data_IF_506151260250
#
_entry.id   IF_506151260250
#
_cell.length_a   1.000
_cell.length_b   1.000
_cell.length_c   1.000
_cell.angle_alpha   90.00
_cell.angle_beta   90.00
_cell.angle_gamma   90.00
#
_symmetry.space_group_name_H-M   'P 1'
#
loop_
_entity.id
_entity.type
_entity.pdbx_description
1 polymer ?
#
# COMPACT_ATOMS: atom_id res chain seq x y z
N UNK A 1 9.33 11.45 21.30
CA UNK A 1 8.11 11.53 20.84
C UNK A 1 8.26 10.91 19.62
N UNK A 2 8.41 9.22 19.17
CA UNK A 2 8.69 8.87 17.99
C UNK A 2 7.91 7.45 17.45
N UNK A 3 7.70 6.41 18.58
CA UNK A 3 7.07 5.33 18.15
C UNK A 3 5.94 4.96 17.41
N UNK A 4 4.75 5.84 17.35
CA UNK A 4 3.89 5.38 16.69
C UNK A 4 3.61 6.00 15.08
N UNK A 5 4.09 7.24 15.03
CA UNK A 5 4.70 7.43 13.74
C UNK A 5 5.54 6.98 12.82
N UNK A 6 6.78 6.98 13.39
CA UNK A 6 7.46 5.61 12.55
C UNK A 6 6.86 4.26 12.19
N UNK A 7 5.91 3.73 12.56
CA UNK A 7 5.03 3.01 13.06
C UNK A 7 4.11 3.02 11.25
N UNK A 8 3.23 3.83 11.30
CA UNK A 8 2.14 3.99 10.54
C UNK A 8 3.04 3.70 8.83
N UNK A 9 4.10 4.46 8.74
CA UNK A 9 5.06 4.47 6.83
C UNK A 9 5.45 3.53 6.78
N UNK A 10 6.01 2.43 8.30
CA UNK A 10 6.79 1.49 7.99
C UNK A 10 5.69 0.33 7.81
N UNK A 11 4.48 0.35 8.33
CA UNK A 11 3.37 -0.52 8.70
C UNK A 11 2.68 -0.60 7.13
N UNK A 12 2.55 0.70 6.57
CA UNK A 12 1.71 0.89 5.08
C UNK A 12 2.72 -0.09 4.21
N UNK A 13 3.93 0.68 4.35
CA UNK A 13 4.94 -0.36 3.13
C UNK A 13 5.10 -1.70 3.36
N UNK A 14 5.42 -2.49 4.62
CA UNK A 14 5.19 -3.23 4.72
C UNK A 14 3.75 -4.34 4.74
N UNK A 15 2.67 -4.01 4.59
CA UNK A 15 1.83 -4.45 3.94
C UNK A 15 1.47 -4.21 2.39
N UNK A 16 1.83 -3.21 1.63
CA UNK A 16 2.42 -3.06 0.56
C UNK A 16 3.54 -3.92 -0.13
N UNK A 17 4.33 -4.53 0.63
CA UNK A 17 5.56 -5.33 0.40
C UNK A 17 4.33 -6.72 0.64
N UNK A 18 3.74 -7.10 1.37
CA UNK A 18 3.54 -8.67 1.38
C UNK A 18 2.36 -8.56 0.64
N UNK A 19 1.45 -7.69 0.31
CA UNK A 19 0.88 -8.23 -0.76
C UNK A 19 1.21 -8.37 -2.04
N UNK A 20 2.03 -6.98 -2.38
CA UNK A 20 2.63 -6.91 -4.02
C UNK A 20 3.43 -7.53 -4.68
N UNK A 21 4.14 -7.61 -3.61
CA UNK A 21 5.68 -8.56 -3.21
C UNK A 21 5.43 -9.79 -3.41
N UNK A 22 4.52 -10.49 -2.80
CA UNK A 22 3.79 -12.16 -2.92
C UNK A 22 3.06 -12.46 -4.43
N UNK A 23 2.40 -11.36 -4.87
CA UNK A 23 1.90 -11.58 -6.04
C UNK A 23 2.85 -11.61 -7.65
N UNK A 24 3.87 -10.52 -7.20
CA UNK A 24 4.78 -10.42 -7.89
C UNK A 24 5.49 -11.93 -8.16
N UNK A 25 5.78 -12.41 -6.98
CA UNK A 25 6.37 -13.48 -7.05
C UNK A 25 5.60 -15.04 -7.46
N UNK A 26 4.37 -14.95 -6.77
CA UNK A 26 3.84 -15.88 -7.62
C UNK A 26 3.89 -15.90 -9.17
N UNK A 27 3.26 -14.56 -9.93
CA UNK A 27 3.55 -14.79 -11.02
C UNK A 27 4.94 -14.87 -11.62
N UNK A 28 5.90 -14.54 -11.05
CA UNK A 28 7.13 -15.41 -11.92
C UNK A 28 6.89 -16.66 -11.53
N UNK A 29 6.48 -17.23 -10.14
CA UNK A 29 6.80 -18.73 -10.20
C UNK A 29 5.72 -19.31 -10.65
N UNK A 30 4.38 -18.98 -10.48
CA UNK A 30 3.40 -19.99 -11.14
C UNK A 30 2.35 -19.20 -11.62
N UNK A 31 2.47 -18.62 -12.58
CA UNK A 31 1.52 -17.65 -13.15
C UNK A 31 -0.24 -17.80 -13.57
N UNK A 32 -0.31 -19.04 -13.32
CA UNK A 32 -1.33 -20.12 -13.72
C UNK A 32 -2.22 -19.53 -12.10
N UNK A 33 -1.79 -19.81 -10.82
CA UNK A 33 -1.83 -19.63 -9.55
C UNK A 33 -2.26 -17.81 -8.48
N UNK A 34 -1.34 -17.12 -9.76
CA UNK A 34 -1.06 -15.54 -9.38
C UNK A 34 -2.54 -15.16 -9.68
N UNK A 35 -2.96 -14.45 -8.17
CA UNK A 35 -4.21 -14.16 -8.02
C UNK A 35 -4.53 -13.18 -8.89
N UNK A 36 -6.10 -12.41 -9.76
CA UNK A 36 -5.91 -11.43 -10.45
C UNK A 36 -5.37 -10.47 -9.53
N UNK A 37 -4.66 -9.60 -10.44
CA UNK A 37 -3.61 -7.83 -9.98
C UNK A 37 -4.82 -7.08 -9.61
N UNK A 38 -6.33 -7.07 -9.62
CA UNK A 38 -7.04 -6.28 -9.06
C UNK A 38 -7.64 -6.67 -8.06
N UNK A 39 -7.46 -7.92 -7.84
CA UNK A 39 -7.88 -8.53 -5.90
C UNK A 39 -6.61 -8.32 -5.55
N UNK A 40 -5.58 -8.05 -5.74
CA UNK A 40 -4.45 -8.14 -4.54
C UNK A 40 -4.26 -6.73 -4.60
N UNK A 41 -4.86 -5.78 -5.49
CA UNK A 41 -4.83 -3.81 -4.90
C UNK A 41 -5.52 -3.79 -4.14
N UNK A 42 -6.67 -4.60 -4.38
CA UNK A 42 -8.06 -4.24 -3.67
C UNK A 42 -7.77 -4.75 -2.23
N UNK A 43 -6.97 -5.76 -1.91
CA UNK A 43 -6.82 -6.25 -0.34
C UNK A 43 -6.11 -4.91 -0.15
N UNK A 44 -4.77 -4.42 -0.52
CA UNK A 44 -3.99 -3.46 -0.08
C UNK A 44 -4.64 -2.40 0.11
N UNK A 45 -5.46 -2.04 -0.76
CA UNK A 45 -6.08 -0.43 -0.55
C UNK A 45 -7.16 -0.65 0.55
N UNK A 46 -7.45 -1.77 0.68
CA UNK A 46 -8.63 -2.07 1.70
C UNK A 46 -7.53 -2.00 3.25
N UNK A 47 -6.88 -2.35 3.40
CA UNK A 47 -5.80 -2.88 4.75
C UNK A 47 -5.06 -0.74 5.10
N UNK A 48 -5.33 -0.82 3.84
CA UNK A 48 -4.32 0.88 4.15
C UNK A 48 -5.47 1.74 4.89
N UNK A 49 -6.51 1.25 4.17
CA UNK A 49 -8.04 2.40 4.33
C UNK A 49 -8.37 1.92 5.96
N UNK A 50 -8.55 0.93 6.27
CA UNK A 50 -8.34 0.19 7.70
C UNK A 50 -7.28 0.70 8.43
N UNK A 51 -6.17 0.90 8.17
CA UNK A 51 -4.94 1.60 9.00
C UNK A 51 -5.28 2.78 8.95
N UNK A 52 -6.12 3.95 7.81
CA UNK A 52 -6.17 5.38 8.60
C UNK A 52 -7.15 5.86 9.21
N UNK A 53 -8.48 4.55 9.44
CA UNK A 53 -9.09 5.04 10.45
C UNK A 53 -8.80 4.93 11.71
N UNK A 54 -7.73 4.56 12.02
CA UNK A 54 -7.10 4.81 13.23
C UNK A 54 -6.35 5.83 13.93
N UNK A 55 -6.13 6.91 12.44
CA UNK A 55 -5.55 7.93 12.48
C UNK A 55 -6.27 9.10 13.08
N UNK A 56 -5.57 10.05 13.92
CA UNK A 56 -6.00 11.54 14.23
C UNK A 56 -6.13 12.67 13.71
N UNK A 57 -5.46 12.42 12.91
CA UNK A 57 -4.92 13.92 11.65
C UNK A 57 -4.80 13.48 10.10
N UNK A 58 -4.61 14.00 10.02
CA UNK A 58 -4.54 14.32 8.20
C UNK A 58 -2.69 13.80 8.36
N UNK A 59 -1.83 14.56 8.85
CA UNK A 59 -0.59 14.06 9.12
C UNK A 59 -0.44 12.84 8.63
N UNK A 60 -0.87 12.02 10.00
CA UNK A 60 -0.56 10.46 10.32
C UNK A 60 -0.88 9.79 8.88
N UNK A 61 -2.23 10.65 8.33
CA UNK A 61 -2.77 9.78 6.84
C UNK A 61 -1.92 10.14 5.69
N UNK A 62 -1.49 11.38 5.76
CA UNK A 62 -0.48 11.20 5.08
C UNK A 62 0.65 10.24 4.80
N UNK A 63 1.49 9.98 6.58
CA UNK A 63 1.83 8.88 6.41
C UNK A 63 2.05 7.07 5.73
N UNK A 64 0.92 6.78 6.09
CA UNK A 64 0.37 6.23 5.41
C UNK A 64 0.35 5.83 3.82
N UNK A 65 0.12 7.01 2.75
CA UNK A 65 0.12 7.08 1.76
C UNK A 65 1.66 7.30 1.44
N UNK A 66 2.22 8.04 2.11
CA UNK A 66 3.94 7.91 1.76
C UNK A 66 4.49 6.04 2.14
N UNK A 67 4.09 5.36 3.13
CA UNK A 67 4.46 4.28 2.87
C UNK A 67 4.21 3.38 1.85
N UNK A 68 2.75 3.53 1.45
CA UNK A 68 2.28 2.85 0.27
C UNK A 68 3.40 3.43 -0.69
N UNK A 69 3.12 4.60 -0.92
CA UNK A 69 4.10 4.95 -2.17
C UNK A 69 5.72 4.56 -1.97
N UNK A 70 6.56 4.31 -0.96
CA UNK A 70 7.60 4.07 -0.44
C UNK A 70 7.74 2.27 -1.26
N UNK A 71 6.30 1.71 -0.42
CA UNK A 71 6.10 0.80 -0.67
C UNK A 71 6.35 -0.22 -2.30
N UNK A 72 5.39 0.67 -2.81
CA UNK A 72 4.69 0.30 -4.52
C UNK A 72 6.42 0.50 -5.55
N UNK A 73 7.20 1.64 -4.88
CA UNK A 73 8.58 1.73 -5.34
C UNK A 73 9.37 0.53 -5.03
N UNK A 74 9.56 -0.03 -3.85
CA UNK A 74 10.51 -1.19 -3.28
C UNK A 74 10.15 -2.76 -4.26
N UNK A 75 8.92 -2.54 -4.48
CA UNK A 75 8.15 -3.57 -5.63
C UNK A 75 8.69 -3.35 -7.21
N UNK A 76 8.89 -2.38 -7.51
CA UNK A 76 8.88 -1.85 -8.60
C UNK A 76 8.38 -2.29 -9.72
N UNK A 77 6.76 -1.27 -8.61
CA UNK A 77 5.73 -1.46 -9.35
C UNK A 77 5.76 -0.53 -10.43
N UNK A 78 4.55 -0.56 -11.55
CA UNK A 78 4.75 0.08 -12.72
C UNK A 78 4.31 1.41 -12.16
N UNK A 79 5.08 2.69 -12.58
CA UNK A 79 4.86 3.92 -12.35
C UNK A 79 4.10 4.73 -12.75
N UNK A 80 3.62 4.26 -13.88
CA UNK A 80 1.87 4.83 -13.96
C UNK A 80 1.13 4.57 -13.34
N UNK A 81 1.28 3.27 -13.07
CA UNK A 81 -0.08 2.37 -12.43
C UNK A 81 0.05 2.65 -11.13
N UNK A 82 1.38 2.91 -10.16
CA UNK A 82 1.23 3.53 -8.82
C UNK A 82 1.18 4.78 -8.58
N UNK A 83 1.20 5.65 -9.75
CA UNK A 83 0.25 6.87 -9.46
C UNK A 83 -0.54 6.88 -9.45
N UNK A 84 -1.29 6.48 -10.12
CA UNK A 84 -3.12 5.82 -10.38
C UNK A 84 -3.56 5.70 -8.85
N UNK A 85 -2.77 4.52 -8.26
CA UNK A 85 -3.19 3.78 -6.70
C UNK A 85 -3.12 5.07 -5.76
N UNK A 86 -1.84 5.53 -5.68
CA UNK A 86 -1.17 6.46 -4.91
C UNK A 86 -2.37 7.90 -4.80
N UNK A 87 -3.32 8.36 -5.77
CA UNK A 87 -3.90 9.26 -6.28
C UNK A 87 -5.51 8.94 -5.95
N UNK A 88 -6.07 7.56 -6.10
CA UNK A 88 -6.99 6.70 -5.49
C UNK A 88 -7.01 6.72 -4.00
N UNK A 89 -5.99 6.42 -3.38
CA UNK A 89 -6.20 5.99 -1.89
C UNK A 89 -6.36 7.61 -1.30
N UNK A 90 -5.01 8.28 -1.37
CA UNK A 90 -5.47 9.52 -1.09
C UNK A 90 -7.01 10.58 -1.27
N UNK A 91 -7.48 10.45 -2.32
CA UNK A 91 -8.56 10.43 -2.46
C UNK A 91 -9.89 9.65 -1.41
N UNK A 92 -9.30 8.51 -0.69
CA UNK A 92 -10.43 7.66 0.16
C UNK A 92 -10.15 7.91 1.49
N UNK A 93 -8.67 8.39 1.61
CA UNK A 93 -8.23 8.54 3.58
C UNK A 93 -7.89 10.17 3.70
N UNK A 94 -7.53 11.30 2.45
CA UNK A 94 -7.45 12.47 2.91
C UNK A 94 -8.79 13.28 3.08
N UNK A 95 -10.18 12.47 2.91
CA UNK A 95 -11.18 13.18 3.04
C UNK A 95 -11.77 13.74 4.46
#
# INVERSE_FOLDING_TARGET
MTSYQDNLTARARQLTRQFLGQYQQMKTESPDLAHNQDHVLSIVSTELIRLSMSCKNSEERQMIIEGFSQGLAQVRWNAENASRLVRQLEREILR
#
